data_IF_654090803541
#
_entry.id   IF_654090803541
#
_cell.length_a   1.000
_cell.length_b   1.000
_cell.length_c   1.000
_cell.angle_alpha   90.00
_cell.angle_beta   90.00
_cell.angle_gamma   90.00
#
_symmetry.space_group_name_H-M   'P 1'
#
loop_
_entity.id
_entity.type
_entity.pdbx_description
1 polymer ?
#
# COMPACT_ATOMS: atom_id res chain seq x y z
N UNK A 1 -12.04 7.99 -30.99
CA UNK A 1 -11.05 7.52 -30.29
C UNK A 1 -11.39 6.87 -29.17
N UNK A 2 -10.93 5.78 -28.96
CA UNK A 2 -11.60 5.10 -27.34
C UNK A 2 -10.95 6.20 -26.20
N UNK A 3 -11.59 6.09 -25.29
CA UNK A 3 -11.33 6.89 -24.45
C UNK A 3 -9.65 6.70 -23.35
N UNK A 4 -9.97 5.18 -23.48
CA UNK A 4 -8.64 4.82 -22.71
C UNK A 4 -6.89 5.01 -23.50
N UNK A 5 -7.32 5.02 -24.59
CA UNK A 5 -6.26 5.30 -25.50
C UNK A 5 -6.12 7.26 -25.41
N UNK A 6 -6.98 7.43 -25.55
CA UNK A 6 -7.27 9.71 -25.39
C UNK A 6 -6.29 9.90 -23.88
N UNK A 7 -6.74 8.96 -22.73
CA UNK A 7 -5.81 9.23 -21.29
C UNK A 7 -4.65 8.79 -21.42
N UNK A 8 -4.56 7.93 -22.32
CA UNK A 8 -2.83 7.17 -22.58
C UNK A 8 -2.06 8.58 -22.95
N UNK A 9 -2.59 9.30 -24.20
CA UNK A 9 -1.91 9.84 -24.86
C UNK A 9 -1.83 11.42 -24.35
N UNK A 10 -2.87 12.24 -23.41
CA UNK A 10 -2.94 12.76 -22.65
C UNK A 10 -1.65 12.70 -21.42
N UNK A 11 -1.68 11.48 -20.94
CA UNK A 11 -0.72 10.83 -19.82
C UNK A 11 0.60 11.39 -20.24
N UNK A 12 1.23 10.97 -21.87
CA UNK A 12 2.23 10.66 -22.18
C UNK A 12 2.79 12.28 -22.09
N UNK A 13 1.86 13.35 -22.28
CA UNK A 13 2.27 14.99 -23.09
C UNK A 13 1.76 15.54 -21.03
N UNK A 14 1.71 14.74 -20.30
CA UNK A 14 1.60 15.64 -19.28
C UNK A 14 -0.03 16.42 -18.87
N UNK A 15 -0.79 16.24 -19.76
CA UNK A 15 -2.20 16.59 -20.29
C UNK A 15 -3.46 15.68 -19.28
N UNK A 16 -3.71 16.42 -18.39
CA UNK A 16 -4.86 15.92 -17.44
C UNK A 16 -6.00 15.49 -17.97
N UNK A 17 -6.78 14.60 -18.21
CA UNK A 17 -8.10 14.53 -18.58
C UNK A 17 -8.88 15.90 -18.37
N UNK A 18 -10.16 15.74 -18.89
CA UNK A 18 -11.65 16.16 -18.56
C UNK A 18 -11.71 15.63 -17.47
N UNK A 19 -12.72 16.55 -16.88
CA UNK A 19 -13.55 15.83 -15.59
C UNK A 19 -14.64 14.96 -16.27
N UNK A 20 -15.27 15.18 -17.04
CA UNK A 20 -16.03 14.33 -17.64
C UNK A 20 -15.30 12.54 -17.97
N UNK A 21 -13.88 13.02 -18.83
CA UNK A 21 -13.20 11.37 -18.75
C UNK A 21 -12.35 10.92 -17.69
N UNK A 22 -12.06 12.07 -16.69
CA UNK A 22 -11.87 11.44 -14.87
C UNK A 22 -13.00 10.41 -14.64
N UNK A 23 -14.59 10.81 -15.24
CA UNK A 23 -15.29 10.82 -14.07
C UNK A 23 -15.42 9.10 -15.20
N UNK A 24 -15.84 9.40 -16.65
CA UNK A 24 -15.37 7.81 -16.81
C UNK A 24 -14.76 6.80 -16.84
N UNK A 25 -13.44 7.41 -15.92
CA UNK A 25 -12.64 6.17 -15.97
C UNK A 25 -13.21 5.56 -14.62
N UNK A 26 -14.40 6.20 -13.78
CA UNK A 26 -14.41 5.75 -12.65
C UNK A 26 -15.98 4.55 -13.24
N UNK A 27 -16.48 5.06 -13.86
CA UNK A 27 -17.60 4.26 -13.88
C UNK A 27 -17.42 3.25 -15.25
N UNK A 28 -16.13 2.86 -15.65
CA UNK A 28 -15.93 1.76 -16.10
C UNK A 28 -16.51 0.48 -15.64
N UNK A 29 -16.29 -0.55 -16.31
CA UNK A 29 -17.10 -2.04 -15.78
C UNK A 29 -16.26 -2.75 -15.35
N UNK A 30 -16.48 -3.63 -14.75
CA UNK A 30 -15.25 -4.73 -14.04
C UNK A 30 -14.50 -5.52 -15.33
N UNK A 31 -15.43 -5.59 -16.53
CA UNK A 31 -14.82 -6.48 -17.72
C UNK A 31 -13.71 -5.61 -18.68
N UNK A 32 -13.66 -3.93 -18.10
CA UNK A 32 -13.02 -3.46 -18.59
C UNK A 32 -11.70 -3.17 -17.75
N UNK A 33 -12.14 -3.49 -16.59
CA UNK A 33 -10.69 -3.23 -16.00
C UNK A 33 -9.38 -3.40 -15.91
N UNK A 34 -9.31 -4.67 -16.65
CA UNK A 34 -7.47 -4.85 -16.71
C UNK A 34 -7.00 -3.84 -18.45
N UNK A 35 -8.04 -3.29 -18.88
CA UNK A 35 -7.82 -2.26 -19.99
C UNK A 35 -7.25 -0.98 -19.25
N UNK A 36 -8.31 -0.35 -18.27
CA UNK A 36 -7.69 0.68 -17.66
C UNK A 36 -6.44 0.33 -16.82
N UNK A 37 -6.12 -0.79 -16.26
CA UNK A 37 -5.29 -0.91 -15.44
C UNK A 37 -4.19 -0.74 -16.78
N UNK A 38 -4.18 -1.40 -17.55
CA UNK A 38 -3.13 -1.70 -18.51
C UNK A 38 -3.01 0.26 -19.02
N UNK A 39 -3.55 0.93 -19.65
CA UNK A 39 -4.08 2.05 -19.74
C UNK A 39 -3.20 2.89 -18.75
N UNK A 40 -3.09 3.00 -17.41
CA UNK A 40 -2.42 3.16 -16.90
C UNK A 40 -1.69 3.49 -16.47
N UNK A 41 -0.73 1.88 -16.46
CA UNK A 41 0.24 1.22 -16.59
C UNK A 41 1.90 1.97 -17.67
N UNK A 42 0.78 2.35 -18.78
CA UNK A 42 1.81 2.69 -19.90
C UNK A 42 1.91 4.32 -19.30
N UNK A 43 0.84 5.22 -19.20
CA UNK A 43 1.37 6.21 -18.80
C UNK A 43 2.95 6.09 -17.10
N UNK A 44 2.54 5.28 -16.24
CA UNK A 44 3.47 4.85 -14.89
C UNK A 44 4.35 4.83 -15.45
N UNK A 45 4.98 4.09 -16.06
CA UNK A 45 5.95 3.59 -16.72
C UNK A 45 7.14 4.72 -17.90
N UNK A 46 5.71 5.56 -18.62
CA UNK A 46 6.53 6.67 -19.27
C UNK A 46 7.83 7.56 -18.14
N UNK A 47 6.83 7.67 -16.85
CA UNK A 47 7.61 8.64 -15.70
C UNK A 47 8.28 7.89 -14.63
N UNK A 48 7.76 6.86 -14.66
CA UNK A 48 8.38 6.01 -13.54
C UNK A 48 9.25 4.93 -13.85
N UNK A 49 9.08 4.47 -15.14
CA UNK A 49 10.06 3.29 -15.58
C UNK A 49 9.39 1.97 -14.47
N UNK A 50 10.07 1.37 -14.05
CA UNK A 50 10.06 -0.03 -13.15
C UNK A 50 10.07 0.12 -11.80
N UNK A 51 10.65 1.36 -10.91
CA UNK A 51 11.04 1.78 -10.03
C UNK A 51 9.78 1.85 -8.71
N UNK A 52 9.85 1.37 -7.66
CA UNK A 52 8.61 1.45 -6.75
C UNK A 52 9.42 1.84 -5.52
N UNK A 53 8.89 3.41 -4.99
CA UNK A 53 9.43 4.57 -4.04
C UNK A 53 8.81 3.39 -2.82
N UNK A 54 9.95 3.37 -1.73
CA UNK A 54 8.92 3.15 -0.25
C UNK A 54 9.18 4.17 0.45
N UNK A 55 8.39 4.43 1.27
CA UNK A 55 8.30 4.91 2.63
C UNK A 55 7.83 4.51 3.73
N UNK A 56 8.38 4.93 4.58
CA UNK A 56 8.23 4.36 6.02
C UNK A 56 7.66 5.36 7.24
N UNK A 57 6.50 4.58 8.02
CA UNK A 57 6.26 5.73 8.53
C UNK A 57 6.64 5.54 10.30
N UNK A 58 7.03 6.35 10.83
CA UNK A 58 7.15 6.92 12.78
C UNK A 58 6.39 7.69 12.76
N UNK A 59 5.63 6.87 13.95
CA UNK A 59 4.54 7.81 14.37
C UNK A 59 4.86 8.10 16.11
N UNK A 60 5.65 9.53 15.75
CA UNK A 60 5.75 9.84 17.01
C UNK A 60 5.20 10.42 18.16
N UNK A 61 3.64 10.51 18.00
CA UNK A 61 2.53 10.89 19.08
C UNK A 61 1.42 10.14 18.58
N UNK A 62 0.79 9.36 19.54
CA UNK A 62 -0.26 8.54 18.61
C UNK A 62 -1.46 8.77 19.77
N UNK A 63 -2.87 9.29 19.22
CA UNK A 63 -4.36 9.18 19.72
C UNK A 63 -4.12 10.77 20.53
N UNK A 64 -5.09 10.68 20.95
CA UNK A 64 -5.82 12.19 22.19
C UNK A 64 -5.27 13.33 21.36
N UNK A 65 -5.90 12.99 20.19
CA UNK A 65 -5.83 14.25 19.18
C UNK A 65 -7.37 15.21 19.09
N UNK A 66 -6.83 16.40 19.60
CA UNK A 66 -8.22 17.12 19.65
C UNK A 66 -9.28 17.48 18.59
N UNK A 67 -8.80 16.76 17.80
CA UNK A 67 -9.46 17.41 16.28
C UNK A 67 -11.02 16.29 16.11
N UNK A 68 -12.14 16.01 15.70
CA UNK A 68 -13.21 15.15 15.23
C UNK A 68 -13.03 14.38 14.40
N UNK A 69 -12.06 14.36 13.43
CA UNK A 69 -12.46 14.32 12.07
C UNK A 69 -12.84 12.53 11.90
N UNK A 70 -13.94 12.35 11.58
CA UNK A 70 -15.02 10.96 11.55
C UNK A 70 -14.48 9.90 11.28
N UNK A 71 -13.34 9.41 10.32
CA UNK A 71 -12.83 8.76 10.28
C UNK A 71 -11.48 8.24 10.99
N UNK A 72 -11.27 9.08 11.46
CA UNK A 72 -9.15 9.15 12.52
C UNK A 72 -9.73 8.29 13.80
N UNK A 73 -9.50 6.99 14.18
CA UNK A 73 -9.15 6.42 15.24
C UNK A 73 -8.03 7.22 16.29
N UNK A 74 -7.28 7.96 16.10
CA UNK A 74 -6.71 9.01 16.97
C UNK A 74 -7.70 10.65 17.85
N UNK A 75 -8.43 10.81 17.22
CA UNK A 75 -9.05 11.30 17.54
C UNK A 75 -9.53 11.42 19.41
N UNK A 76 -9.50 12.72 20.02
CA UNK A 76 -9.66 12.18 21.78
C UNK A 76 -11.47 11.32 21.75
N UNK A 77 -12.16 11.88 21.19
CA UNK A 77 -13.79 11.36 21.37
C UNK A 77 -13.68 9.55 20.53
N UNK A 78 -12.87 9.50 19.92
CA UNK A 78 -12.51 7.74 19.54
C UNK A 78 -12.66 7.09 20.24
N UNK A 79 -12.83 5.57 20.33
CA UNK A 79 -13.23 4.62 21.31
C UNK A 79 -12.49 2.89 20.58
N UNK A 80 -11.78 3.20 19.47
CA UNK A 80 -10.92 2.77 18.69
C UNK A 80 -9.67 2.17 19.64
N UNK A 81 -9.60 1.00 20.08
CA UNK A 81 -8.63 0.11 20.52
C UNK A 81 -7.05 0.48 19.80
N UNK A 82 -6.42 1.76 20.13
CA UNK A 82 -5.10 1.90 19.57
C UNK A 82 -4.17 2.12 20.88
N UNK A 83 -2.71 2.15 20.27
CA UNK A 83 -1.51 2.52 21.14
C UNK A 83 -1.77 4.31 21.44
N UNK A 84 -1.77 4.38 23.20
CA UNK A 84 -2.04 5.77 23.11
C UNK A 84 -0.31 6.69 23.54
N UNK A 85 0.33 7.35 23.38
CA UNK A 85 1.63 8.02 24.15
C UNK A 85 1.58 9.56 23.35
N UNK A 86 2.06 10.48 24.04
CA UNK A 86 2.59 11.53 23.80
C UNK A 86 3.77 11.98 22.93
N UNK A 87 5.36 11.12 23.21
CA UNK A 87 5.54 11.65 22.14
C UNK A 87 7.22 10.29 22.65
N UNK A 88 7.89 9.65 21.58
CA UNK A 88 8.32 8.96 21.22
C UNK A 88 9.65 9.88 22.00
N UNK A 89 11.10 8.78 22.50
CA UNK A 89 12.30 9.73 22.94
C UNK A 89 12.75 10.33 21.78
N UNK A 90 13.83 10.92 21.19
CA UNK A 90 14.31 11.28 20.27
C UNK A 90 15.62 9.54 19.49
N UNK A 91 15.87 9.11 20.91
CA UNK A 91 16.68 7.90 20.49
C UNK A 91 15.65 6.77 19.81
N UNK A 92 14.60 6.62 20.15
CA UNK A 92 13.64 5.77 19.54
C UNK A 92 13.17 5.59 18.01
N UNK A 93 12.95 6.97 17.94
CA UNK A 93 12.80 7.81 16.78
C UNK A 93 13.79 7.11 15.51
N UNK A 94 15.01 7.77 16.06
CA UNK A 94 15.87 7.24 15.29
C UNK A 94 16.30 6.10 15.23
N UNK A 95 16.22 5.19 16.10
CA UNK A 95 16.21 3.53 15.64
C UNK A 95 15.11 3.20 14.92
N UNK A 96 13.65 3.59 14.97
CA UNK A 96 12.58 3.51 14.23
C UNK A 96 12.78 4.11 12.55
N UNK A 97 13.56 4.86 12.44
CA UNK A 97 13.53 5.37 11.11
C UNK A 97 15.14 4.45 10.75
N UNK A 98 15.95 4.01 11.33
CA UNK A 98 17.09 3.72 10.54
C UNK A 98 16.76 2.31 10.68
N UNK A 99 15.49 1.60 11.19
CA UNK A 99 14.93 0.35 10.82
C UNK A 99 14.45 -0.15 9.35
N UNK A 100 13.37 1.31 9.26
CA UNK A 100 12.93 1.80 7.79
C UNK A 100 13.67 1.92 6.86
N UNK A 101 14.88 2.67 7.17
CA UNK A 101 15.82 2.72 5.88
C UNK A 101 16.46 1.36 5.43
N UNK A 102 16.87 0.77 6.52
CA UNK A 102 17.54 -1.16 6.20
C UNK A 102 16.50 -1.51 5.31
N UNK A 103 15.41 -1.57 5.95
CA UNK A 103 14.03 -1.94 5.25
C UNK A 103 13.52 -1.74 3.66
N UNK A 104 14.71 -0.84 2.97
CA UNK A 104 14.78 0.36 1.55
C UNK A 104 13.92 1.36 1.52
N UNK A 105 13.55 1.41 2.48
CA UNK A 105 12.83 3.02 2.33
C UNK A 105 13.47 3.74 1.77
N UNK A 106 13.25 4.70 0.99
CA UNK A 106 13.76 6.24 0.25
C UNK A 106 13.42 7.54 0.88
N UNK A 107 11.88 7.47 1.69
CA UNK A 107 11.32 7.82 2.65
C UNK A 107 11.24 7.72 3.80
N UNK A 108 11.39 8.86 5.21
CA UNK A 108 10.68 8.41 6.54
C UNK A 108 10.15 9.32 6.63
N UNK A 109 8.39 8.87 7.32
CA UNK A 109 7.84 10.33 7.30
C UNK A 109 7.63 9.80 8.64
N UNK A 110 7.69 11.16 9.39
CA UNK A 110 7.33 11.76 10.93
C UNK A 110 6.35 12.18 11.10
N UNK A 111 5.43 11.60 11.78
CA UNK A 111 3.94 11.87 12.19
C UNK A 111 3.34 11.76 13.62
N UNK A 112 2.71 13.02 13.87
CA UNK A 112 2.62 13.42 15.04
C UNK A 112 1.09 13.47 15.11
N UNK A 113 0.16 12.94 16.02
CA UNK A 113 -1.20 13.25 16.32
C UNK A 113 -1.75 14.46 16.66
N UNK A 114 -2.36 15.08 16.22
CA UNK A 114 -2.34 16.55 17.08
C UNK A 114 -3.31 17.87 15.89
N UNK A 115 -3.96 18.56 16.27
CA UNK A 115 -4.09 20.05 15.39
C UNK A 115 -3.43 20.46 14.57
N UNK A 116 -1.62 20.55 15.10
CA UNK A 116 -0.80 21.23 14.52
C UNK A 116 0.12 21.18 15.67
N UNK A 117 1.25 21.82 15.41
CA UNK A 117 2.31 21.43 16.27
C UNK A 117 2.87 23.24 16.93
N UNK A 118 3.44 22.61 18.01
CA UNK A 118 3.37 23.86 18.81
C UNK A 118 4.83 24.20 18.38
N UNK A 119 5.61 25.57 18.67
CA UNK A 119 7.02 25.66 18.31
C UNK A 119 8.30 24.80 19.14
N UNK A 120 7.65 24.50 20.19
CA UNK A 120 8.69 23.38 21.24
C UNK A 120 8.60 22.24 19.96
N UNK A 121 7.30 21.41 19.66
CA UNK A 121 7.05 20.17 18.79
C UNK A 121 7.79 20.89 17.73
N UNK A 122 8.26 21.57 16.86
CA UNK A 122 8.85 22.13 15.69
C UNK A 122 10.29 21.86 15.69
N UNK A 123 10.60 22.42 17.38
CA UNK A 123 11.99 22.31 17.41
C UNK A 123 12.07 20.70 17.87
N UNK A 124 11.63 19.92 18.60
CA UNK A 124 11.59 18.37 19.05
C UNK A 124 12.30 17.80 17.53
N UNK A 125 11.33 18.00 16.82
CA UNK A 125 10.99 17.25 15.56
C UNK A 125 12.21 17.81 14.56
N UNK A 126 12.42 18.74 14.96
CA UNK A 126 13.66 19.35 14.04
C UNK A 126 14.93 18.64 14.43
N UNK A 127 15.42 18.46 15.61
CA UNK A 127 16.58 17.57 15.97
C UNK A 127 16.21 15.97 15.98
N UNK A 128 15.27 15.84 15.57
CA UNK A 128 14.92 14.39 15.42
C UNK A 128 15.18 14.29 13.84
N UNK A 129 14.85 15.18 13.17
CA UNK A 129 15.21 15.11 11.18
C UNK A 129 16.43 15.22 11.28
N UNK A 130 17.37 16.32 11.92
CA UNK A 130 18.85 16.51 11.97
C UNK A 130 19.49 14.86 12.59
N UNK A 131 19.16 14.60 13.60
CA UNK A 131 20.01 13.54 14.11
C UNK A 131 19.76 11.88 12.69
N UNK A 132 18.22 12.06 12.73
CA UNK A 132 18.02 10.99 10.83
C UNK A 132 18.85 11.23 10.11
N UNK A 133 18.91 12.41 8.66
CA UNK A 133 19.63 12.96 8.13
C UNK A 133 21.45 12.62 8.36
N UNK A 134 21.82 12.81 9.59
CA UNK A 134 22.96 12.87 9.80
C UNK A 134 23.39 11.25 9.84
N UNK A 135 22.76 10.12 10.19
CA UNK A 135 22.69 8.37 10.45
C UNK A 135 22.49 7.98 9.27
N UNK A 136 21.55 8.47 8.45
CA UNK A 136 21.43 8.22 6.98
C UNK A 136 21.19 9.13 5.72
N UNK A 137 22.31 8.94 5.01
CA UNK A 137 23.06 9.32 4.31
C UNK A 137 21.75 8.99 3.17
N UNK A 138 21.37 10.26 2.09
CA UNK A 138 20.64 10.20 0.86
C UNK A 138 18.78 9.52 1.08
N UNK A 139 18.53 9.50 2.47
CA UNK A 139 17.35 9.24 2.96
C UNK A 139 16.62 10.62 2.91
N UNK A 140 15.09 11.25 2.55
CA UNK A 140 14.24 12.18 2.23
C UNK A 140 13.67 11.70 3.70
N UNK A 141 13.41 13.00 4.29
CA UNK A 141 12.49 12.85 5.84
C UNK A 141 11.43 13.83 5.16
N UNK A 142 10.09 13.46 5.68
CA UNK A 142 8.65 13.67 5.19
C UNK A 142 7.83 14.36 6.91
N UNK A 143 7.38 15.38 7.52
CA UNK A 143 7.25 15.68 8.52
C UNK A 143 5.53 15.91 8.10
N UNK A 144 4.76 15.50 9.54
CA UNK A 144 3.41 15.25 9.35
C UNK A 144 2.96 15.76 10.77
N UNK A 145 2.07 17.01 10.69
CA UNK A 145 2.25 17.30 12.06
C UNK A 145 0.93 18.06 12.37
N UNK A 146 0.16 17.84 11.49
CA UNK A 146 -0.51 18.51 11.13
C UNK A 146 -1.19 20.32 10.38
N UNK A 147 -1.76 21.09 10.93
CA UNK A 147 -1.55 22.84 10.33
C UNK A 147 -1.00 23.75 10.77
N UNK A 148 0.01 24.04 10.07
CA UNK A 148 1.42 24.76 10.25
C UNK A 148 0.97 26.04 10.20
N UNK A 149 1.86 27.03 11.49
CA UNK A 149 1.57 28.23 11.74
C UNK A 149 2.69 29.13 10.85
N UNK A 150 2.32 30.16 10.62
CA UNK A 150 3.90 31.05 9.94
C UNK A 150 5.28 30.48 10.56
N UNK A 151 6.01 30.66 9.90
CA UNK A 151 7.56 30.17 9.80
C UNK A 151 7.79 28.97 10.48
N UNK A 152 6.58 28.31 10.65
CA UNK A 152 7.00 26.80 11.16
C UNK A 152 7.57 25.86 9.71
N UNK A 153 6.89 26.12 8.81
CA UNK A 153 7.34 25.15 7.45
C UNK A 153 8.84 25.64 7.10
N UNK A 154 9.39 26.95 6.99
CA UNK A 154 10.93 27.09 7.26
C UNK A 154 11.48 26.60 8.12
N UNK A 155 11.39 26.50 9.58
CA UNK A 155 12.12 25.82 10.27
C UNK A 155 11.97 24.00 10.03
N UNK A 156 11.05 23.34 9.79
CA UNK A 156 11.14 22.25 9.88
C UNK A 156 11.96 22.05 7.84
N UNK A 157 12.23 23.05 7.06
CA UNK A 157 12.98 22.67 6.23
C UNK A 157 14.44 23.17 6.46
N UNK A 158 15.08 24.07 7.14
CA UNK A 158 16.01 24.25 8.06
C UNK A 158 16.83 23.34 8.74
N UNK A 159 15.79 22.64 8.95
CA UNK A 159 16.12 21.42 10.08
C UNK A 159 16.26 20.27 9.09
N UNK A 160 16.25 20.13 7.24
CA UNK A 160 16.66 19.37 6.97
C UNK A 160 15.23 18.38 6.63
N UNK A 161 14.00 19.09 6.59
CA UNK A 161 12.97 18.29 6.55
C UNK A 161 12.61 18.48 4.48
N UNK A 162 12.50 16.84 4.00
CA UNK A 162 12.71 17.14 2.41
C UNK A 162 11.23 17.32 1.79
N UNK A 163 10.06 16.85 2.69
CA UNK A 163 8.64 17.24 2.56
C UNK A 163 8.12 17.34 4.18
N UNK A 164 6.66 18.04 3.62
CA UNK A 164 5.35 17.96 4.59
C UNK A 164 4.38 17.16 4.10
N UNK A 165 3.71 16.36 4.66
CA UNK A 165 2.52 15.83 4.31
C UNK A 165 1.56 16.35 5.31
N UNK A 166 0.35 17.12 4.52
CA UNK A 166 -0.81 17.13 5.14
C UNK A 166 -2.26 17.04 3.83
N UNK A 167 -2.42 15.79 4.24
CA UNK A 167 -3.66 15.47 3.24
C UNK A 167 -5.33 16.66 2.80
N UNK A 168 -5.73 16.53 1.62
CA UNK A 168 -6.85 17.17 1.77
C UNK A 168 -8.17 16.29 2.19
N UNK A 169 -7.57 15.05 2.16
CA UNK A 169 -8.59 13.78 2.40
C UNK A 169 -9.74 13.80 1.37
N UNK A 170 -10.62 14.78 1.38
CA UNK A 170 -12.39 15.07 0.41
C UNK A 170 -11.76 16.22 -0.28
N UNK A 171 -12.87 16.08 -1.41
CA UNK A 171 -13.10 17.58 -2.13
C UNK A 171 -13.74 19.09 -0.48
N UNK A 172 -13.76 19.67 -1.11
CA UNK A 172 -13.95 20.76 -0.71
C UNK A 172 -16.02 20.88 0.02
N UNK A 173 -16.34 20.31 -0.78
CA UNK A 173 -17.65 20.48 -0.75
C UNK A 173 -18.64 19.44 0.24
N UNK A 174 -17.46 18.10 0.12
CA UNK A 174 -17.75 17.39 1.37
C UNK A 174 -17.00 17.36 2.49
N UNK A 175 -16.39 18.05 2.79
CA UNK A 175 -15.31 18.19 3.74
C UNK A 175 -16.02 18.72 5.22
N UNK A 176 -16.83 19.52 5.20
CA UNK A 176 -17.76 20.00 5.96
C UNK A 176 -18.28 18.37 7.08
N UNK A 177 -18.69 17.35 6.16
CA UNK A 177 -19.24 16.21 6.80
C UNK A 177 -18.38 15.43 7.53
N UNK A 178 -16.93 15.49 7.21
CA UNK A 178 -16.10 15.04 7.82
C UNK A 178 -14.97 15.37 9.05
N UNK A 179 -15.55 16.57 9.03
CA UNK A 179 -14.68 17.48 10.44
C UNK A 179 -15.44 18.70 10.58
N UNK A 180 -15.97 19.41 12.10
CA UNK A 180 -15.62 20.61 12.47
C UNK A 180 -14.86 21.42 13.05
N UNK A 181 -13.82 20.56 13.60
CA UNK A 181 -12.50 21.40 14.53
C UNK A 181 -11.80 22.30 12.73
N UNK A 182 -11.75 22.43 11.84
CA UNK A 182 -10.86 22.70 11.04
C UNK A 182 -11.77 22.86 9.67
N UNK A 183 -10.62 23.78 8.80
CA UNK A 183 -11.63 23.66 7.67
C UNK A 183 -10.99 23.06 6.67
N UNK A 184 -11.74 23.23 5.24
CA UNK A 184 -10.61 22.90 4.19
C UNK A 184 -9.29 23.92 3.59
N UNK A 185 -10.29 24.81 3.51
CA UNK A 185 -9.18 26.20 3.47
C UNK A 185 -7.93 26.12 4.64
N UNK A 186 -8.28 25.59 5.77
CA UNK A 186 -7.06 25.34 6.60
C UNK A 186 -5.94 24.33 5.93
N UNK A 187 -6.54 23.04 5.40
CA UNK A 187 -4.98 22.32 4.72
C UNK A 187 -4.66 22.89 3.78
N UNK A 188 -6.03 23.60 2.10
CA UNK A 188 -4.98 24.03 1.46
C UNK A 188 -3.54 25.27 1.88
N UNK A 189 -3.94 25.94 3.15
CA UNK A 189 -3.37 27.07 3.59
C UNK A 189 -1.50 26.50 4.17
N UNK A 190 -2.10 24.82 4.92
CA UNK A 190 -0.78 24.41 5.82
C UNK A 190 -0.07 23.82 4.09
N UNK A 191 -0.58 23.64 2.94
CA UNK A 191 -0.35 23.08 2.13
C UNK A 191 0.91 24.10 1.08
N UNK A 192 0.07 24.72 1.10
CA UNK A 192 0.81 26.35 0.35
C UNK A 192 1.89 26.54 1.18
N UNK A 193 1.71 26.69 2.51
CA UNK A 193 2.85 27.45 3.56
C UNK A 193 4.11 26.29 3.46
N UNK A 194 3.73 24.89 3.46
CA UNK A 194 4.66 23.94 3.05
C UNK A 194 5.88 23.75 1.64
N UNK A 195 4.78 24.26 0.69
CA UNK A 195 5.19 24.56 -0.63
C UNK A 195 6.18 25.93 -0.70
N UNK A 196 5.88 27.23 -0.28
CA UNK A 196 6.33 28.65 -0.32
C UNK A 196 7.91 28.24 0.33
N UNK A 197 7.43 27.19 1.46
CA UNK A 197 9.25 27.34 2.48
C UNK A 197 10.32 26.57 1.78
N UNK A 198 9.56 25.73 0.41
CA UNK A 198 10.58 24.53 -0.71
C UNK A 198 10.35 23.71 0.25
N UNK A 199 9.52 22.82 0.91
CA UNK A 199 9.14 21.57 1.01
C UNK A 199 8.15 20.90 -0.13
N UNK A 200 8.34 19.72 -0.26
CA UNK A 200 7.81 18.95 -1.24
C UNK A 200 6.71 19.17 -0.59
N UNK A 201 5.23 19.41 -1.45
CA UNK A 201 4.08 18.97 -0.94
C UNK A 201 3.47 17.55 -1.07
N UNK A 202 3.42 16.78 -0.39
CA UNK A 202 2.57 15.74 0.04
C UNK A 202 1.43 15.73 0.23
N UNK A 203 0.35 15.48 -0.22
CA UNK A 203 -0.90 15.72 0.20
C UNK A 203 -2.02 14.93 -0.71
N UNK A 204 -3.19 14.36 -0.39
CA UNK A 204 -3.54 12.92 -0.64
C UNK A 204 -4.97 13.32 -0.35
N UNK A 205 -5.34 11.93 -0.69
CA UNK A 205 -7.13 11.89 -0.45
C UNK A 205 -7.41 10.69 0.41
N UNK A 206 -8.71 10.31 1.03
CA UNK A 206 -8.91 9.14 1.35
C UNK A 206 -10.62 8.76 0.65
N UNK A 207 -10.51 7.58 0.24
CA UNK A 207 -11.63 6.96 -0.82
C UNK A 207 -11.94 6.32 0.24
N UNK A 208 -13.70 6.29 0.16
CA UNK A 208 -14.81 5.48 0.70
C UNK A 208 -15.51 5.92 1.89
N UNK A 209 -15.40 7.02 2.08
CA UNK A 209 -16.28 7.80 3.34
C UNK A 209 -17.57 8.04 3.28
N UNK A 210 -17.91 7.75 1.96
CA UNK A 210 -19.20 8.31 1.56
C UNK A 210 -19.37 9.10 0.63
N UNK A 211 -18.53 9.62 -0.40
CA UNK A 211 -17.79 10.39 -0.92
C UNK A 211 -18.82 10.21 -2.40
N UNK A 212 -19.30 10.49 -3.13
CA UNK A 212 -19.32 10.63 -5.09
C UNK A 212 -18.28 10.28 -6.17
N UNK A 213 -18.43 10.18 -7.10
CA UNK A 213 -17.36 10.23 -8.42
C UNK A 213 -16.83 11.75 -8.34
N UNK A 214 -17.76 12.80 -8.13
CA UNK A 214 -17.43 13.84 -8.61
C UNK A 214 -16.82 14.43 -7.35
N UNK A 215 -16.62 14.10 -6.02
CA UNK A 215 -15.66 14.51 -4.99
C UNK A 215 -14.71 14.11 -5.02
N UNK A 216 -14.50 12.47 -5.45
CA UNK A 216 -13.28 11.88 -5.78
C UNK A 216 -12.18 12.75 -7.34
N UNK A 217 -13.19 13.07 -7.74
CA UNK A 217 -12.34 14.01 -8.88
C UNK A 217 -11.98 15.36 -8.98
N UNK A 218 -12.56 15.68 -8.05
CA UNK A 218 -12.57 17.29 -7.66
C UNK A 218 -11.64 17.47 -6.58
N UNK A 219 -11.20 16.60 -5.41
CA UNK A 219 -10.72 16.54 -4.80
C UNK A 219 -9.02 16.01 -5.75
N UNK A 220 -8.99 15.47 -6.65
CA UNK A 220 -7.82 14.92 -7.02
C UNK A 220 -7.27 16.34 -7.69
N UNK A 221 -8.31 17.11 -8.60
CA UNK A 221 -7.74 18.42 -9.69
C UNK A 221 -6.95 19.60 -8.27
N UNK A 222 -7.61 19.15 -7.26
CA UNK A 222 -7.37 20.34 -6.45
C UNK A 222 -6.12 19.51 -6.28
N UNK A 223 -5.66 18.92 -5.58
CA UNK A 223 -4.16 18.23 -5.31
C UNK A 223 -3.17 18.64 -6.67
N UNK A 224 -3.54 18.19 -7.93
CA UNK A 224 -2.89 18.82 -8.67
C UNK A 224 -2.72 19.98 -9.14
N UNK A 225 -3.53 20.99 -8.83
CA UNK A 225 -3.62 22.65 -8.67
C UNK A 225 -2.93 23.44 -7.74
N UNK A 226 -2.58 22.88 -6.21
CA UNK A 226 -1.84 22.81 -5.48
C UNK A 226 -0.45 22.64 -5.63
N UNK A 227 -0.14 22.10 -6.86
CA UNK A 227 1.58 21.20 -6.83
C UNK A 227 1.82 20.57 -6.15
N UNK A 228 0.84 19.34 -6.02
CA UNK A 228 1.28 18.50 -4.91
C UNK A 228 2.27 17.40 -5.57
N UNK A 229 3.41 17.20 -5.25
CA UNK A 229 4.61 16.61 -5.81
C UNK A 229 4.47 14.78 -5.38
N UNK A 230 3.95 14.77 -4.44
CA UNK A 230 3.16 13.23 -4.40
C UNK A 230 1.73 13.36 -3.44
N UNK A 231 1.10 12.15 -3.98
CA UNK A 231 -0.33 11.74 -4.12
C UNK A 231 -0.43 10.54 -2.91
N UNK A 232 -0.15 10.69 -1.87
CA UNK A 232 -1.02 8.99 -1.13
C UNK A 232 -2.49 9.27 -1.22
N UNK A 233 -3.29 8.08 -1.58
CA UNK A 233 -4.55 7.76 -1.92
C UNK A 233 -4.71 6.82 -0.57
N UNK A 234 -5.61 7.07 0.31
CA UNK A 234 -5.88 5.72 1.04
C UNK A 234 -7.25 5.40 1.02
N UNK A 235 -7.24 4.06 1.38
CA UNK A 235 -8.64 3.70 1.06
C UNK A 235 -9.04 3.26 2.43
N UNK A 236 -10.19 4.05 3.02
CA UNK A 236 -11.13 4.11 4.74
C UNK A 236 -10.90 2.63 5.08
N UNK A 237 -10.38 2.68 6.11
CA UNK A 237 -10.29 1.53 7.46
C UNK A 237 -11.10 1.87 8.30
N UNK A 238 -12.83 1.20 7.96
CA UNK A 238 -13.44 1.46 9.18
C UNK A 238 -13.68 1.32 10.50
N UNK A 239 -12.62 1.77 11.22
CA UNK A 239 -12.11 1.34 12.63
C UNK A 239 -13.22 1.15 13.50
N UNK A 240 -13.49 0.28 14.12
CA UNK A 240 -14.41 0.51 15.16
C UNK A 240 -14.38 1.03 16.53
N UNK A 241 -15.08 1.85 16.71
CA UNK A 241 -15.27 3.30 17.81
C UNK A 241 -15.09 4.27 17.01
N UNK A 242 -15.43 4.46 15.38
CA UNK A 242 -15.09 6.01 14.77
C UNK A 242 -16.41 6.05 14.17
N UNK A 243 -16.70 7.08 13.79
CA UNK A 243 -18.31 7.33 13.23
C UNK A 243 -18.24 6.26 12.24
N UNK A 244 -17.39 6.09 11.37
CA UNK A 244 -17.23 5.61 9.72
C UNK A 244 -16.64 4.07 9.82
N UNK A 245 -16.95 3.55 10.98
CA UNK A 245 -16.88 1.95 11.21
C UNK A 245 -17.95 0.81 10.31
N UNK A 246 -18.78 1.50 9.95
CA UNK A 246 -19.73 0.60 9.20
C UNK A 246 -19.37 1.50 7.52
N UNK A 247 -18.99 1.86 7.61
CA UNK A 247 -18.01 2.05 6.01
C UNK A 247 -17.68 1.60 5.00
N UNK A 248 -18.30 -0.13 4.35
CA UNK A 248 -17.33 -0.90 3.71
C UNK A 248 -17.60 -1.07 2.62
N UNK A 249 -17.29 0.10 1.73
CA UNK A 249 -18.06 0.56 0.43
C UNK A 249 -16.88 0.17 -1.46
N UNK A 250 -15.78 0.20 -0.16
CA UNK A 250 -14.95 -0.27 -1.47
C UNK A 250 -14.60 -1.62 -1.71
N UNK A 251 -14.49 -1.88 -3.44
CA UNK A 251 -14.29 -3.35 -3.49
C UNK A 251 -13.03 -3.20 -4.31
N UNK A 252 -11.75 -3.91 -5.06
CA UNK A 252 -11.01 -4.28 -5.12
C UNK A 252 -10.57 -3.81 -6.52
N UNK A 253 -11.81 -3.62 -7.11
CA UNK A 253 -12.05 -3.29 -8.58
C UNK A 253 -12.14 -1.85 -8.68
N UNK A 254 -12.96 -1.22 -7.37
CA UNK A 254 -12.97 0.20 -7.32
C UNK A 254 -11.86 0.93 -6.79
N UNK A 255 -11.06 0.51 -6.12
CA UNK A 255 -9.80 1.22 -5.88
C UNK A 255 -8.75 1.40 -7.18
N UNK A 256 -8.96 0.18 -7.47
CA UNK A 256 -8.30 0.15 -8.57
C UNK A 256 -8.58 1.58 -9.97
N UNK A 257 -9.33 1.10 -10.27
CA UNK A 257 -10.02 2.84 -10.97
C UNK A 257 -9.83 4.10 -10.65
N UNK A 258 -10.08 4.19 -8.67
CA UNK A 258 -9.52 5.66 -8.43
C UNK A 258 -8.11 5.90 -8.38
N UNK A 259 -7.03 4.52 -8.31
CA UNK A 259 -6.25 4.69 -8.62
C UNK A 259 -5.57 5.18 -10.01
N UNK A 260 -6.59 4.31 -11.14
CA UNK A 260 -6.05 4.94 -12.43
C UNK A 260 -6.23 6.18 -12.88
N UNK A 261 -7.85 6.41 -12.04
CA UNK A 261 -8.29 7.94 -12.43
C UNK A 261 -6.88 9.15 -11.75
N UNK A 262 -6.93 9.00 -10.67
CA UNK A 262 -5.52 10.00 -9.98
C UNK A 262 -4.08 9.67 -11.04
N UNK A 263 -3.82 8.71 -11.83
CA UNK A 263 -2.40 8.62 -12.19
C UNK A 263 -2.93 9.16 -13.53
N UNK A 264 -4.01 8.80 -13.95
CA UNK A 264 -4.23 9.96 -15.34
C UNK A 264 -4.55 11.46 -15.26
N UNK A 265 -4.73 11.93 -13.84
CA UNK A 265 -4.71 13.42 -13.43
C UNK A 265 -3.70 13.86 -13.17
N UNK A 266 -3.08 13.23 -12.18
CA UNK A 266 -1.56 13.22 -11.94
C UNK A 266 -0.16 12.31 -12.74
N UNK A 267 -0.36 12.75 -13.68
CA UNK A 267 0.72 11.17 -14.55
C UNK A 267 2.28 11.41 -14.58
N UNK A 268 2.62 12.72 -13.69
CA UNK A 268 4.30 12.47 -13.72
C UNK A 268 3.97 12.88 -12.13
N UNK A 269 3.32 12.66 -11.47
CA UNK A 269 3.62 13.02 -9.76
C UNK A 269 3.52 11.91 -9.05
N UNK A 270 3.97 11.65 -8.12
CA UNK A 270 4.11 10.65 -7.34
C UNK A 270 2.85 10.22 -7.16
N UNK A 271 2.47 8.84 -7.34
CA UNK A 271 1.15 8.50 -6.92
C UNK A 271 1.53 7.51 -5.59
N UNK A 272 1.05 7.51 -4.40
CA UNK A 272 1.35 6.40 -3.58
C UNK A 272 0.23 5.63 -2.94
N UNK A 273 -0.11 3.76 -3.04
CA UNK A 273 -0.62 3.52 -2.10
C UNK A 273 -0.42 3.09 -0.72
N UNK A 274 -1.46 4.06 0.47
CA UNK A 274 -1.11 4.39 1.29
C UNK A 274 -2.12 3.44 2.12
N UNK A 275 -2.39 3.65 3.14
CA UNK A 275 -3.55 3.15 3.98
C UNK A 275 -4.80 2.40 3.14
N UNK A 276 -4.73 0.98 4.16
CA UNK A 276 -6.15 0.38 3.82
C UNK A 276 -5.76 -0.96 2.32
N UNK A 277 -4.64 -0.26 1.97
CA UNK A 277 -4.75 -0.98 0.49
C UNK A 277 -4.51 -2.59 1.10
N UNK A 278 -4.02 -2.69 2.13
CA UNK A 278 -4.08 -4.51 2.46
C UNK A 278 -5.91 -4.82 2.49
N UNK A 279 -6.20 -4.00 2.84
CA UNK A 279 -8.05 -4.35 3.50
C UNK A 279 -8.49 -4.60 2.23
N UNK A 280 -8.17 -3.37 1.28
CA UNK A 280 -9.35 -2.99 0.28
C UNK A 280 -8.73 -3.50 -1.34
N UNK A 281 -7.63 -3.81 -1.54
CA UNK A 281 -6.91 -4.38 -2.42
C UNK A 281 -7.12 -5.85 -2.23
N UNK A 282 -6.30 -6.47 -1.26
CA UNK A 282 -6.54 -7.71 -0.93
C UNK A 282 -5.42 -8.51 -2.14
N UNK A 283 -5.42 -9.23 -2.86
CA UNK A 283 -4.73 -10.32 -3.65
C UNK A 283 -4.68 -9.87 -5.30
N UNK A 284 -5.10 -8.09 -5.33
CA UNK A 284 -5.00 -7.54 -6.48
C UNK A 284 -3.93 -6.20 -6.14
N UNK A 285 -3.37 -6.25 -5.18
CA UNK A 285 -2.37 -5.12 -4.65
C UNK A 285 -1.32 -5.20 -5.89
N UNK A 286 -0.70 -6.48 -6.45
CA UNK A 286 0.34 -6.49 -7.63
C UNK A 286 0.09 -5.69 -8.81
N UNK A 287 -1.42 -5.66 -9.12
CA UNK A 287 -2.18 -4.63 -10.26
C UNK A 287 -1.95 -3.02 -10.14
N UNK A 288 -2.44 -2.59 -8.55
CA UNK A 288 -1.99 -1.35 -8.18
C UNK A 288 -0.51 -0.71 -8.29
N UNK A 289 0.34 -1.78 -8.46
CA UNK A 289 2.07 -1.32 -8.78
C UNK A 289 2.08 -0.77 -10.36
N UNK A 290 1.25 -1.70 -11.23
CA UNK A 290 1.01 -1.00 -12.45
C UNK A 290 0.62 0.41 -12.94
N UNK A 291 0.04 1.00 -11.65
CA UNK A 291 -0.72 2.47 -11.75
C UNK A 291 0.23 3.46 -10.87
N UNK A 292 0.61 3.11 -9.27
CA UNK A 292 1.06 3.82 -8.66
C UNK A 292 2.75 3.30 -8.86
N UNK A 293 3.60 4.52 -8.04
CA UNK A 293 5.10 4.19 -8.05
C UNK A 293 5.43 4.53 -6.59
N UNK A 294 4.83 4.45 -5.84
CA UNK A 294 5.36 4.51 -4.10
C UNK A 294 4.16 3.86 -3.50
N UNK A 295 5.08 3.10 -2.23
CA UNK A 295 4.04 2.36 -1.51
C UNK A 295 4.26 2.50 -0.15
N UNK A 296 3.95 2.31 1.22
CA UNK A 296 4.75 2.12 2.48
C UNK A 296 4.98 1.00 2.63
N UNK A 297 5.91 1.07 3.60
CA UNK A 297 6.66 -0.47 3.61
C UNK A 297 5.86 -0.61 5.32
N UNK A 298 5.62 -2.08 5.45
CA UNK A 298 4.95 -2.30 6.89
C UNK A 298 3.70 -2.04 7.57
N UNK A 299 3.90 -1.25 8.41
CA UNK A 299 2.49 -0.62 9.60
C UNK A 299 2.25 0.89 8.84
N UNK A 300 1.33 0.97 9.40
CA UNK A 300 0.36 2.20 9.21
C UNK A 300 0.78 2.88 11.24
N UNK A 301 -0.37 3.90 10.94
CA UNK A 301 0.12 4.63 12.21
C UNK A 301 -0.54 3.73 13.21
N UNK A 302 -2.07 3.11 13.05
CA UNK A 302 -2.90 2.86 14.22
C UNK A 302 -3.47 1.51 13.47
N UNK A 303 -2.80 0.81 12.42
CA UNK A 303 -3.52 -0.59 11.81
C UNK A 303 -2.08 -0.95 11.15
N UNK A 304 -1.88 -2.68 11.51
CA UNK A 304 -1.11 -3.40 10.94
C UNK A 304 -1.34 -3.61 9.18
N UNK A 305 -0.23 -3.39 8.38
CA UNK A 305 -0.07 -3.26 7.20
C UNK A 305 0.85 -5.15 7.28
N UNK A 306 1.21 -4.84 5.55
CA UNK A 306 1.48 -6.07 5.28
C UNK A 306 3.33 -6.56 5.64
N UNK A 307 3.29 -7.29 6.27
CA UNK A 307 4.84 -7.41 6.54
C UNK A 307 6.23 -7.23 5.33
N UNK A 308 6.94 -6.11 6.12
CA UNK A 308 8.28 -5.92 4.64
C UNK A 308 8.68 -6.26 3.87
N UNK A 309 9.20 -7.70 4.32
CA UNK A 309 9.27 -8.88 3.45
C UNK A 309 8.19 -9.22 2.35
N UNK A 310 7.33 -9.03 2.79
CA UNK A 310 6.15 -9.54 1.70
C UNK A 310 5.56 -8.69 0.81
N UNK A 311 5.79 -7.21 1.12
CA UNK A 311 5.68 -6.32 0.32
C UNK A 311 7.13 -6.24 -0.77
N UNK A 312 8.36 -6.58 -0.42
CA UNK A 312 9.37 -6.76 -1.41
C UNK A 312 9.35 -8.29 -2.21
N UNK A 313 8.56 -9.03 -1.73
CA UNK A 313 8.44 -10.16 -2.58
C UNK A 313 7.29 -9.58 -3.81
N UNK A 314 6.25 -9.04 -3.28
CA UNK A 314 5.25 -8.62 -4.04
C UNK A 314 5.96 -7.58 -4.86
N UNK A 315 6.73 -6.40 -4.82
CA UNK A 315 6.85 -5.89 -5.87
C UNK A 315 8.39 -6.56 -7.23
N UNK A 316 8.87 -7.40 -6.49
CA UNK A 316 9.78 -8.48 -7.41
C UNK A 316 9.08 -9.32 -8.00
N UNK A 317 7.83 -9.64 -7.79
CA UNK A 317 6.80 -10.66 -8.44
C UNK A 317 6.20 -9.78 -9.34
N UNK A 318 5.75 -8.99 -9.11
CA UNK A 318 5.30 -7.64 -9.96
C UNK A 318 5.91 -7.55 -11.27
N UNK A 319 7.38 -7.83 -11.17
CA UNK A 319 8.38 -7.37 -12.15
C UNK A 319 8.92 -5.73 -12.05
N UNK A 320 8.58 -5.20 -10.69
CA UNK A 320 9.32 -3.62 -9.91
C UNK A 320 10.71 -4.24 -9.75
N UNK A 321 10.75 -2.73 -9.79
CA UNK A 321 12.53 -2.67 -8.69
C UNK A 321 11.97 -1.61 -7.15
N UNK A 322 12.85 -1.66 -6.15
CA UNK A 322 13.09 -0.58 -5.40
C UNK A 322 13.64 0.26 -5.52
N UNK A 323 13.15 1.26 -5.56
CA UNK A 323 14.08 2.81 -5.68
C UNK A 323 15.07 2.84 -4.93
N UNK A 324 15.97 2.77 -5.64
CA UNK A 324 17.71 3.44 -4.90
C UNK A 324 18.50 1.63 -4.64
N UNK A 325 17.32 0.57 -4.77
CA UNK A 325 18.19 -0.36 -4.39
C UNK A 325 19.35 -0.45 -5.66
N UNK A 326 20.47 -1.44 -5.62
CA UNK A 326 20.49 -1.87 -7.03
C UNK A 326 19.74 -3.00 -7.58
N UNK A 327 20.58 -3.68 -8.74
CA UNK A 327 19.22 -5.09 -8.91
C UNK A 327 18.64 -5.79 -8.37
N UNK A 328 17.83 -6.43 -8.30
CA UNK A 328 17.39 -6.75 -7.25
C UNK A 328 17.54 -8.13 -7.41
N UNK A 329 18.38 -8.45 -6.41
CA UNK A 329 18.10 -10.40 -5.78
C UNK A 329 17.46 -10.61 -5.69
N UNK A 330 16.96 -11.60 -6.30
CA UNK A 330 15.74 -12.87 -5.89
C UNK A 330 16.01 -13.01 -4.40
N UNK A 331 14.49 -12.50 -3.03
CA UNK A 331 15.10 -13.73 -2.13
C UNK A 331 15.30 -14.51 -1.86
N UNK A 332 16.39 -14.87 -0.72
CA UNK A 332 16.87 -16.13 -0.85
C UNK A 332 16.26 -17.03 -0.75
N UNK A 333 14.97 -16.89 -0.29
CA UNK A 333 13.95 -17.91 -0.11
C UNK A 333 13.64 -18.82 -1.06
N UNK A 334 13.65 -17.85 -2.46
CA UNK A 334 13.48 -18.24 -4.10
C UNK A 334 14.31 -18.72 -4.78
N UNK A 335 15.30 -18.22 -4.12
CA UNK A 335 16.38 -18.73 -4.95
C UNK A 335 17.14 -20.26 -4.82
N UNK A 336 16.68 -20.26 -3.32
CA UNK A 336 16.85 -21.91 -2.19
C UNK A 336 15.67 -22.82 -3.03
N UNK A 337 14.21 -22.21 -3.30
CA UNK A 337 13.18 -22.75 -3.68
C UNK A 337 13.51 -23.64 -5.22
N UNK A 338 14.00 -22.63 -6.39
CA UNK A 338 14.85 -22.40 -7.46
C UNK A 338 15.41 -23.44 -7.72
N UNK A 339 16.36 -23.24 -6.75
CA UNK A 339 17.80 -24.32 -6.64
C UNK A 339 16.98 -25.73 -6.17
N UNK A 340 16.64 -25.94 -5.46
CA UNK A 340 15.61 -27.29 -5.14
C UNK A 340 15.16 -27.59 -6.17
N UNK A 341 13.58 -26.82 -7.18
CA UNK A 341 13.81 -27.45 -8.45
C UNK A 341 14.23 -27.59 -9.17
N UNK A 342 15.39 -27.33 -9.30
CA UNK A 342 16.04 -27.10 -10.51
C UNK A 342 17.06 -28.27 -10.47
N UNK A 343 17.12 -29.12 -9.31
CA UNK A 343 17.94 -30.50 -8.76
C UNK A 343 17.26 -31.55 -9.38
N UNK A 344 16.38 -31.79 -9.79
CA UNK A 344 15.36 -32.59 -10.55
C UNK A 344 15.48 -33.79 -12.02
N UNK A 345 16.43 -33.80 -12.15
CA UNK A 345 16.37 -34.36 -13.50
C UNK A 345 18.28 -34.78 -14.03
N UNK A 346 18.41 -35.32 -12.58
CA UNK A 346 19.97 -35.53 -13.22
C UNK A 346 19.89 -37.14 -13.02
N UNK A 347 19.76 -37.56 -14.27
CA UNK A 347 19.69 -39.10 -14.76
C UNK A 347 21.33 -39.92 -14.31
N UNK A 348 21.24 -40.39 -13.35
CA UNK A 348 22.32 -41.42 -12.28
C UNK A 348 22.65 -42.38 -13.22
N UNK A 349 23.58 -42.62 -14.27
CA UNK A 349 23.83 -43.84 -15.12
C UNK A 349 25.02 -44.62 -14.28
N UNK A 350 25.19 -45.45 -13.87
CA UNK A 350 26.68 -46.16 -13.07
C UNK A 350 27.44 -46.61 -14.65
N UNK A 351 28.70 -46.11 -14.26
CA UNK A 351 29.63 -46.54 -15.23
C UNK A 351 29.97 -47.73 -15.37
N UNK A 352 29.95 -48.73 -16.33
CA UNK A 352 30.22 -50.32 -16.60
C UNK A 352 30.39 -50.50 -18.26
N UNK A 353 31.81 -50.41 -17.96
CA UNK A 353 32.85 -50.89 -19.15
C UNK A 353 32.31 -51.79 -20.54
N UNK A 354 32.82 -51.21 -21.58
CA UNK A 354 33.05 -52.44 -22.64
C UNK A 354 32.39 -52.47 -23.60
N UNK A 355 33.10 -52.31 -25.13
CA UNK A 355 32.88 -53.00 -25.90
C UNK A 355 31.99 -52.97 -27.13
N UNK A 356 32.69 -52.00 -28.81
CA UNK A 356 32.35 -52.85 -29.88
C UNK A 356 31.22 -52.56 -30.62
N UNK A 357 31.74 -51.44 -31.91
CA UNK A 357 31.15 -51.77 -33.30
C UNK A 357 29.87 -52.37 -33.64
N UNK A 358 29.36 -51.08 -34.34
CA UNK A 358 28.71 -52.35 -35.59
C UNK A 358 27.24 -51.22 -36.15
N UNK A 359 27.65 -50.48 -37.49
CA UNK A 359 26.98 -49.91 -37.97
C UNK A 359 25.75 -50.87 -38.59
N UNK A 360 24.49 -50.32 -38.91
CA UNK A 360 23.95 -49.99 -40.26
C UNK A 360 22.70 -49.30 -40.37
N UNK A 361 22.09 -48.09 -40.59
CA UNK A 361 20.58 -47.47 -41.42
C UNK A 361 20.82 -48.68 -42.76
N UNK A 362 19.45 -48.48 -43.51
CA UNK A 362 18.03 -48.03 -42.95
C UNK A 362 17.09 -49.19 -43.65
N UNK A 363 15.78 -48.53 -43.51
CA UNK A 363 14.86 -49.21 -44.30
C UNK A 363 13.27 -48.95 -43.63
N UNK A 364 12.31 -48.79 -44.98
CA UNK A 364 11.00 -48.01 -44.72
C UNK A 364 10.04 -49.22 -44.47
N UNK A 365 9.16 -48.02 -44.13
CA UNK A 365 7.65 -48.62 -44.92
C UNK A 365 6.44 -49.87 -44.14
N UNK A 366 5.38 -49.69 -43.86
CA UNK A 366 4.36 -50.85 -43.79
C UNK A 366 3.22 -49.95 -43.50
N UNK A 367 2.20 -49.29 -43.74
CA UNK A 367 0.69 -49.65 -43.47
C UNK A 367 0.12 -50.97 -43.33
N UNK A 368 -1.26 -50.95 -42.25
CA UNK A 368 -2.28 -51.36 -42.77
C UNK A 368 -3.13 -51.75 -41.32
N UNK A 369 -4.24 -50.93 -41.85
CA UNK A 369 -6.11 -51.32 -41.78
C UNK A 369 -6.06 -52.57 -41.02
N UNK A 370 -7.46 -52.37 -39.98
CA UNK A 370 -8.76 -53.07 -40.10
C UNK A 370 -8.57 -53.37 -38.38
N UNK A 371 -9.79 -53.53 -37.82
CA UNK A 371 -11.39 -53.40 -37.67
C UNK A 371 -11.88 -53.92 -36.81
N UNK A 372 -13.02 -53.64 -36.16
CA UNK A 372 -13.86 -54.32 -35.75
C UNK A 372 -13.98 -54.88 -34.57
N UNK A 373 -14.67 -54.93 -33.68
CA UNK A 373 -16.12 -54.81 -33.42
C UNK A 373 -16.12 -55.26 -32.23
N UNK A 374 -17.88 -54.72 -31.69
CA UNK A 374 -18.34 -55.50 -30.60
C UNK A 374 -18.74 -55.86 -29.27
N UNK A 375 -19.84 -55.18 -28.25
CA UNK A 375 -20.58 -55.82 -28.12
C UNK A 375 -20.83 -55.50 -26.39
N UNK A 376 -21.96 -55.58 -26.43
CA UNK A 376 -22.05 -55.25 -24.74
C UNK A 376 -22.35 -56.24 -23.94
N UNK A 377 -22.84 -56.03 -22.54
CA UNK A 377 -23.34 -57.03 -21.48
C UNK A 377 -23.44 -55.89 -20.15
N UNK A 378 -25.18 -55.24 -19.83
CA UNK A 378 -25.48 -55.61 -19.01
C UNK A 378 -25.39 -56.24 -17.79
N UNK A 379 -25.71 -55.42 -16.62
CA UNK A 379 -26.23 -55.70 -15.78
C UNK A 379 -25.90 -55.81 -13.83
N UNK A 380 -26.61 -54.94 -13.16
CA UNK A 380 -25.78 -54.82 -11.91
C UNK A 380 -26.10 -54.02 -11.08
N UNK A 381 -27.15 -53.50 -10.34
CA UNK A 381 -27.06 -52.67 -9.55
C UNK A 381 -27.15 -53.50 -7.92
N UNK A 382 -26.59 -52.20 -7.06
CA UNK A 382 -26.84 -52.78 -5.96
C UNK A 382 -26.67 -50.72 -5.26
N UNK A 383 -27.45 -50.89 -4.79
CA UNK A 383 -27.47 -50.01 -3.21
C UNK A 383 -26.79 -48.74 -2.21
N UNK A 384 -27.57 -48.01 -1.80
CA UNK A 384 -26.62 -46.99 -1.24
C UNK A 384 -25.88 -47.35 0.28
N UNK A 385 -24.69 -47.10 0.49
CA UNK A 385 -24.04 -47.16 1.40
C UNK A 385 -24.25 -45.24 1.96
N UNK A 386 -25.16 -45.16 2.84
CA UNK A 386 -25.02 -43.83 3.43
C UNK A 386 -23.58 -43.82 4.96
N UNK A 387 -23.42 -43.18 4.87
CA UNK A 387 -22.69 -42.52 6.05
C UNK A 387 -21.99 -41.40 6.37
N UNK A 388 -22.40 -40.03 6.17
CA UNK A 388 -21.60 -38.46 6.25
C UNK A 388 -21.44 -39.29 7.97
N UNK A 389 -20.12 -39.22 8.21
CA UNK A 389 -19.92 -38.97 9.83
C UNK A 389 -19.87 -37.25 9.97
N UNK A 390 -20.80 -36.81 11.49
CA UNK A 390 -20.53 -35.42 11.54
C UNK A 390 -19.33 -35.27 12.05
N UNK A 391 -19.06 -33.86 11.11
CA UNK A 391 -17.82 -33.39 11.84
C UNK A 391 -17.90 -33.10 13.21
N UNK A 392 -16.98 -32.83 14.03
CA UNK A 392 -17.02 -32.45 15.49
C UNK A 392 -17.33 -31.11 15.84
N UNK A 393 -18.28 -30.39 16.26
CA UNK A 393 -18.14 -29.31 16.29
C UNK A 393 -17.24 -28.47 17.22
N UNK A 394 -16.44 -27.64 16.92
CA UNK A 394 -15.36 -27.14 18.06
C UNK A 394 -16.03 -26.51 19.08
N UNK A 395 -15.24 -27.50 20.46
CA UNK A 395 -15.59 -27.28 21.23
C UNK A 395 -14.79 -25.89 22.11
N UNK A 396 -16.84 -25.53 22.44
CA UNK A 396 -15.97 -24.03 23.13
C UNK A 396 -14.93 -24.55 24.50
N UNK A 397 -13.86 -23.40 23.89
CA UNK A 397 -12.98 -23.16 24.82
C UNK A 397 -13.23 -22.92 26.40
N UNK A 398 -12.82 -23.24 27.56
CA UNK A 398 -13.64 -22.91 28.86
C UNK A 398 -13.21 -21.30 29.00
N UNK A 399 -14.56 -20.54 29.62
CA UNK A 399 -14.56 -19.00 29.95
C UNK A 399 -13.14 -18.90 30.74
N UNK A 400 -12.30 -18.43 30.64
CA UNK A 400 -11.32 -17.42 31.97
C UNK A 400 -12.06 -17.24 32.35
N UNK A 401 -12.17 -16.77 33.72
CA UNK A 401 -12.32 -16.16 35.39
C UNK A 401 -11.82 -15.34 34.79
N UNK A 402 -12.58 -13.94 34.74
CA UNK A 402 -11.71 -12.71 34.98
C UNK A 402 -11.24 -12.08 36.36
N UNK A 403 -9.93 -12.41 36.61
CA UNK A 403 -9.32 -11.94 37.77
C UNK A 403 -9.47 -10.45 37.75
N UNK A 404 -9.41 -9.34 38.97
CA UNK A 404 -9.35 -8.15 39.14
C UNK A 404 -8.26 -7.59 38.77
N UNK A 405 -8.15 -6.81 38.29
CA UNK A 405 -6.96 -5.86 38.14
C UNK A 405 -5.90 -5.85 36.92
N UNK A 406 -5.83 -6.71 36.37
CA UNK A 406 -5.36 -6.88 35.09
C UNK A 406 -5.45 -5.94 33.67
N UNK A 407 -4.45 -4.68 33.32
CA UNK A 407 -4.40 -4.57 32.52
C UNK A 407 -4.64 -5.27 30.83
N UNK A 408 -5.74 -5.20 30.46
CA UNK A 408 -5.85 -6.07 28.88
C UNK A 408 -4.39 -5.77 27.96
N UNK A 409 -4.18 -6.60 27.78
CA UNK A 409 -2.57 -7.04 27.12
C UNK A 409 -3.06 -7.43 25.38
N UNK A 410 -4.24 -7.85 25.56
CA UNK A 410 -5.00 -8.23 24.05
C UNK A 410 -5.60 -7.17 23.27
N UNK A 411 -5.21 -5.81 23.63
CA UNK A 411 -5.31 -4.46 23.27
C UNK A 411 -4.71 -4.10 22.12
N UNK A 412 -3.44 -5.36 22.11
CA UNK A 412 -2.03 -4.97 21.29
C UNK A 412 -2.06 -5.56 19.96
N UNK A 413 -3.27 -5.77 19.68
CA UNK A 413 -3.57 -6.55 18.24
C UNK A 413 -3.20 -5.32 17.07
N UNK A 414 -3.49 -4.35 17.48
CA UNK A 414 -3.11 -3.03 16.37
C UNK A 414 -1.67 -2.63 17.10
N UNK A 415 -0.06 -3.74 16.49
CA UNK A 415 1.27 -3.33 16.67
C UNK A 415 1.58 -2.06 16.19
N UNK A 416 2.84 -1.34 16.54
CA UNK A 416 3.02 -0.20 16.03
C UNK A 416 4.32 -1.07 15.63
N UNK A 417 4.94 -1.09 14.12
CA UNK A 417 5.62 -1.00 14.04
C UNK A 417 6.64 0.09 13.49
N UNK A 418 7.73 0.06 13.83
CA UNK A 418 8.55 1.52 13.83
C UNK A 418 8.39 2.94 14.14
N UNK A 419 7.12 2.49 15.25
CA UNK A 419 7.04 3.78 15.76
C UNK A 419 7.19 3.68 17.20
N UNK A 420 8.62 2.87 17.77
CA UNK A 420 9.33 2.90 19.48
C UNK A 420 8.68 1.49 19.40
N UNK A 421 8.46 0.46 19.00
CA UNK A 421 8.39 -0.85 19.07
C UNK A 421 9.52 -1.27 18.72
N UNK A 422 9.80 -2.92 19.13
CA UNK A 422 10.57 -4.09 18.99
C UNK A 422 10.60 -4.70 17.53
N UNK A 423 9.65 -4.16 17.09
CA UNK A 423 8.59 -4.67 15.10
C UNK A 423 9.91 -4.08 14.30
N UNK A 424 10.94 -4.26 13.80
CA UNK A 424 11.38 -4.59 12.33
C UNK A 424 10.41 -4.24 10.86
N UNK A 425 10.73 -3.70 9.96
CA UNK A 425 9.51 -3.66 8.90
C UNK A 425 9.80 -4.79 8.68
N UNK A 426 10.66 -5.72 8.35
CA UNK A 426 10.90 -7.00 7.76
C UNK A 426 10.40 -8.32 8.74
N UNK A 427 9.80 -7.81 9.98
CA UNK A 427 9.91 -9.20 10.90
C UNK A 427 8.77 -9.65 10.56
#
# INVERSE_FOLDING_TARGET
MDLLNTLVEKGLRREPPTREEALAVLATSDDELLDVVAAAGKVRRRWFGRRVKLNYLVNLKSGLCPEDCSYCSQRLGSKAEILKYTWLKPDEASKAAAAGVAGGAKRVCLVASGRGPTDRDVERVGRTIEAIKEENEGVEVCACLGLLSDGQAERLREAGADAYNHNLNTSEATYGGITKTHTYADRVDTVRKAHAAGLSACSGLIAGMGEADEDLVDVVYALRELGSDSVPVNFLIPFEGTPLAKEWNLTPQRCLRILAMVRFVCPDIEVRIAGGREVHLRSMQPLALHIANSIFLGDYLTSEGQAGQADLDMIADAGFEVEGAGTPTLPAHRADALAAAGGGCGSGAPAGSGGGCGSHAPAESGAAEGGAGCGPHSGGGCGPCGGHAPVPEPAEAPAAEAGPGGARTDLVAVRRRGAGTDLAPNA
#
